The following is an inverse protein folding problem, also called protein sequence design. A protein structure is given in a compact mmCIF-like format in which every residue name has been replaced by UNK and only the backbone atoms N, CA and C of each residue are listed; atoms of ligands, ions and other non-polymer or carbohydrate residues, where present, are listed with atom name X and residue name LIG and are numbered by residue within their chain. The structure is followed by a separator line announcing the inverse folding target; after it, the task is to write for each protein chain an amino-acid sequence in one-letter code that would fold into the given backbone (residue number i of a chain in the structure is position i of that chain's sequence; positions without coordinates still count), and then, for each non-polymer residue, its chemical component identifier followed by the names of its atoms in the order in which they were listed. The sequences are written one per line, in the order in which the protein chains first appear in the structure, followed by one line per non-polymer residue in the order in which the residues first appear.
data_IF_391647223085
#
_entry.id   IF_391647223085
#
_cell.length_a   1.000
_cell.length_b   1.000
_cell.length_c   1.000
_cell.angle_alpha   90.00
_cell.angle_beta   90.00
_cell.angle_gamma   90.00
#
_symmetry.space_group_name_H-M   'P 1'
#
loop_
_entity.id
_entity.type
_entity.pdbx_description
1 polymer ?
#
# COMPACT_ATOMS: atom_id res chain seq x y z
N UNK A 1 -11.21 -7.52 -10.84
CA UNK A 1 -10.62 -6.39 -11.21
C UNK A 1 -10.19 -6.28 -12.82
N UNK A 2 -11.06 -5.23 -13.58
CA UNK A 2 -11.42 -5.64 -14.87
C UNK A 2 -11.07 -4.61 -15.68
N UNK A 3 -11.22 -3.37 -15.14
CA UNK A 3 -10.51 -1.67 -15.55
C UNK A 3 -9.33 -1.72 -15.43
N UNK A 4 -8.79 -1.37 -16.57
CA UNK A 4 -7.63 -1.05 -16.96
C UNK A 4 -7.46 0.50 -17.53
N UNK A 5 -6.39 1.30 -16.02
CA UNK A 5 -6.38 2.79 -16.59
C UNK A 5 -5.73 2.79 -17.82
N UNK A 6 -6.12 3.43 -18.63
CA UNK A 6 -5.39 4.09 -20.22
C UNK A 6 -4.03 4.76 -19.90
N UNK A 7 -3.28 4.90 -18.96
CA UNK A 7 -2.34 5.95 -18.59
C UNK A 7 -1.48 4.83 -17.85
N UNK A 8 -1.34 4.10 -16.51
CA UNK A 8 -0.35 3.25 -16.01
C UNK A 8 -0.61 1.88 -16.11
N UNK A 9 -2.02 1.36 -16.88
CA UNK A 9 -2.22 0.08 -17.25
C UNK A 9 -2.34 -0.48 -15.75
N UNK A 10 -2.82 0.11 -14.82
CA UNK A 10 -3.50 0.17 -13.04
C UNK A 10 -4.35 -0.89 -13.27
N UNK A 11 -4.90 -1.94 -12.70
CA UNK A 11 -6.08 -2.83 -12.73
C UNK A 11 -7.12 -2.40 -11.26
N UNK A 12 -8.16 -1.71 -12.10
CA UNK A 12 -9.41 -1.44 -10.79
C UNK A 12 -10.57 -2.04 -10.61
N UNK A 13 -10.87 -1.74 -9.75
CA UNK A 13 -12.79 -2.77 -10.02
C UNK A 13 -13.76 -2.02 -9.89
N UNK A 14 -14.70 -2.46 -10.71
CA UNK A 14 -15.75 -1.45 -11.55
C UNK A 14 -16.32 -0.16 -10.99
N UNK A 15 -16.76 -0.67 -9.75
CA UNK A 15 -17.09 0.45 -8.90
C UNK A 15 -16.19 1.58 -8.70
N UNK A 16 -14.55 1.65 -8.93
CA UNK A 16 -13.84 2.84 -8.50
C UNK A 16 -13.92 2.97 -10.06
N UNK A 17 -14.78 3.42 -11.34
CA UNK A 17 -14.39 3.62 -12.40
C UNK A 17 -15.22 5.00 -12.39
N UNK A 18 -14.18 6.07 -12.44
CA UNK A 18 -14.89 7.65 -12.37
C UNK A 18 -16.07 7.92 -13.78
N UNK A 19 -17.16 8.14 -13.88
CA UNK A 19 -18.23 9.15 -15.04
C UNK A 19 -17.23 9.18 -15.94
N UNK A 20 -16.30 9.71 -16.17
CA UNK A 20 -15.02 10.52 -17.24
C UNK A 20 -13.65 9.27 -17.67
N UNK A 21 -14.06 8.07 -17.07
CA UNK A 21 -13.06 6.95 -17.38
C UNK A 21 -11.70 7.59 -17.18
N UNK A 22 -11.26 8.57 -16.88
CA UNK A 22 -9.51 8.89 -16.38
C UNK A 22 -9.61 9.01 -14.95
N UNK A 23 -9.22 8.29 -14.27
CA UNK A 23 -8.75 7.85 -12.63
C UNK A 23 -8.19 8.57 -12.28
N UNK A 24 -8.57 9.27 -11.26
CA UNK A 24 -7.88 10.45 -10.28
C UNK A 24 -6.86 9.63 -9.30
N UNK A 25 -7.03 8.73 -8.71
CA UNK A 25 -6.23 7.97 -7.84
C UNK A 25 -5.23 7.10 -7.93
N UNK A 26 -5.01 6.65 -9.33
CA UNK A 26 -3.84 6.40 -9.41
C UNK A 26 -2.69 6.95 -10.19
N UNK A 27 -3.29 8.00 -11.18
CA UNK A 27 -2.52 9.15 -11.97
C UNK A 27 -2.57 10.41 -12.09
N UNK A 28 -3.68 10.68 -11.28
CA UNK A 28 -4.60 12.16 -11.60
C UNK A 28 -4.74 12.48 -13.05
N UNK A 29 -5.54 11.40 -13.67
CA UNK A 29 -5.91 11.54 -14.65
C UNK A 29 -4.33 11.95 -16.16
N UNK A 30 -3.52 11.38 -15.48
CA UNK A 30 -2.13 11.23 -16.48
C UNK A 30 -1.11 12.10 -15.71
N UNK A 31 -1.63 12.66 -15.04
CA UNK A 31 -0.51 14.04 -14.30
C UNK A 31 0.84 13.20 -13.81
N UNK A 32 0.95 12.60 -12.94
CA UNK A 32 1.64 11.84 -12.09
C UNK A 32 2.36 10.52 -12.98
N UNK A 33 3.62 10.90 -13.08
CA UNK A 33 4.37 9.41 -13.65
C UNK A 33 4.82 8.56 -12.52
N UNK A 34 4.38 7.64 -12.13
CA UNK A 34 4.48 7.17 -10.85
C UNK A 34 6.06 6.22 -11.87
N UNK A 35 7.22 6.50 -10.60
CA UNK A 35 8.55 5.79 -11.00
C UNK A 35 7.99 4.39 -10.68
N UNK A 36 8.96 3.07 -11.71
CA UNK A 36 8.96 2.06 -11.18
C UNK A 36 9.58 1.85 -9.67
N UNK A 37 8.94 0.61 -8.55
CA UNK A 37 9.54 0.46 -7.70
C UNK A 37 10.85 -0.28 -7.76
N UNK A 38 12.11 0.40 -6.84
CA UNK A 38 13.12 -0.40 -6.90
C UNK A 38 13.33 -0.10 -5.42
N UNK A 39 14.24 -1.37 -5.05
CA UNK A 39 14.66 -1.48 -3.63
C UNK A 39 15.49 0.07 -3.78
N UNK A 40 16.56 -0.49 -2.55
CA UNK A 40 17.00 0.59 -1.69
C UNK A 40 18.50 0.22 -2.48
N UNK A 41 18.77 -0.41 -3.17
CA UNK A 41 19.74 -0.98 -4.27
C UNK A 41 19.10 -0.65 -5.70
N UNK A 42 18.11 -0.03 -5.74
CA UNK A 42 18.07 0.23 -7.71
C UNK A 42 17.90 -1.12 -8.13
N UNK A 43 17.53 -1.87 -7.85
CA UNK A 43 17.10 -3.43 -8.48
C UNK A 43 15.52 -3.06 -8.57
N UNK A 44 15.08 -3.27 -9.69
CA UNK A 44 13.90 -3.16 -9.96
C UNK A 44 12.92 -4.34 -8.78
N UNK A 45 11.60 -3.81 -8.10
CA UNK A 45 10.75 -4.47 -7.22
C UNK A 45 10.47 -5.59 -7.85
N UNK A 46 10.79 -6.85 -7.83
CA UNK A 46 10.44 -7.88 -8.07
C UNK A 46 9.09 -8.44 -7.32
N UNK A 47 8.12 -8.01 -7.60
CA UNK A 47 6.55 -8.55 -6.97
C UNK A 47 6.49 -10.20 -6.73
N UNK A 48 6.69 -10.73 -5.39
CA UNK A 48 6.57 -11.84 -5.41
C UNK A 48 5.28 -12.66 -6.47
N UNK A 49 6.47 -13.83 -7.33
CA UNK A 49 5.92 -14.74 -8.35
C UNK A 49 4.30 -15.16 -7.84
N UNK A 50 4.48 -15.63 -6.37
CA UNK A 50 2.84 -16.09 -6.36
C UNK A 50 2.00 -14.90 -5.85
N UNK A 51 1.73 -13.63 -5.34
CA UNK A 51 0.89 -12.53 -5.33
C UNK A 51 0.95 -12.02 -7.28
N UNK A 52 1.40 -12.74 -8.09
CA UNK A 52 1.79 -11.95 -9.70
C UNK A 52 0.81 -13.64 -10.42
N UNK A 53 0.85 -14.42 -9.67
CA UNK A 53 -0.10 -15.57 -10.09
C UNK A 53 -1.25 -15.76 -10.24
N UNK A 54 -1.83 -15.03 -8.31
CA UNK A 54 -2.85 -14.95 -7.79
C UNK A 54 -3.89 -13.41 -8.46
N UNK A 55 -2.66 -12.56 -8.71
CA UNK A 55 -3.36 -11.44 -9.53
C UNK A 55 -3.57 -11.76 -11.46
N UNK A 56 -2.86 -12.87 -11.70
CA UNK A 56 -2.91 -12.51 -13.16
C UNK A 56 -3.43 -13.83 -13.98
N UNK A 57 -3.09 -15.05 -13.34
CA UNK A 57 -3.74 -16.46 -13.85
C UNK A 57 -5.29 -16.84 -13.53
N UNK A 58 -6.16 -17.00 -14.32
CA UNK A 58 -7.55 -17.62 -14.11
C UNK A 58 -7.54 -18.93 -13.85
N UNK A 59 -6.30 -19.75 -14.15
CA UNK A 59 -6.49 -21.08 -13.87
C UNK A 59 -5.63 -21.51 -11.95
N UNK A 60 -5.53 -20.34 -11.61
CA UNK A 60 -5.06 -21.00 -10.07
C UNK A 60 -6.71 -20.83 -9.59
N UNK A 61 -6.63 -22.04 -8.84
CA UNK A 61 -7.78 -22.16 -7.71
C UNK A 61 -8.29 -21.02 -6.75
N UNK A 62 -7.52 -20.07 -6.35
CA UNK A 62 -7.57 -18.86 -5.56
C UNK A 62 -7.47 -18.00 -6.38
N UNK A 63 -7.26 -17.40 -7.35
CA UNK A 63 -7.93 -16.43 -8.01
C UNK A 63 -8.59 -15.63 -8.17
N UNK A 64 -10.02 -16.32 -8.33
CA UNK A 64 -11.33 -15.81 -7.67
C UNK A 64 -11.62 -15.39 -6.57
N UNK A 65 -10.82 -16.31 -5.25
CA UNK A 65 -11.05 -15.55 -3.93
C UNK A 65 -10.20 -14.76 -3.87
N UNK A 66 -9.17 -14.84 -4.48
CA UNK A 66 -8.12 -13.44 -3.94
C UNK A 66 -8.79 -12.04 -4.57
N UNK A 67 -9.22 -12.20 -5.94
CA UNK A 67 -9.63 -10.86 -6.49
C UNK A 67 -11.04 -10.40 -5.58
N UNK A 68 -11.81 -11.22 -5.28
CA UNK A 68 -12.69 -10.82 -4.07
C UNK A 68 -12.50 -10.43 -3.04
N UNK A 69 -11.58 -10.86 -2.14
CA UNK A 69 -10.82 -10.50 -1.09
C UNK A 69 -9.94 -9.49 -1.08
N UNK A 70 -9.07 -9.48 -1.87
CA UNK A 70 -7.98 -8.42 -2.15
C UNK A 70 -8.20 -7.07 -1.65
N UNK A 71 -9.54 -6.36 -1.08
CA UNK A 71 -9.73 -5.06 -0.31
C UNK A 71 -9.87 -6.05 1.00
N UNK A 72 -10.12 -7.03 1.58
CA UNK A 72 -9.98 -7.36 2.74
C UNK A 72 -8.77 -7.53 3.34
N UNK A 73 -7.92 -8.24 2.25
CA UNK A 73 -6.30 -8.61 2.49
C UNK A 73 -5.81 -6.91 2.42
N UNK A 74 -5.65 -6.22 1.84
CA UNK A 74 -5.04 -4.93 1.71
C UNK A 74 -5.87 -4.07 2.76
N UNK A 75 -6.87 -3.68 3.11
CA UNK A 75 -7.17 -3.42 4.95
C UNK A 75 -6.42 -4.19 5.68
N UNK A 76 -6.29 -5.65 6.03
CA UNK A 76 -5.74 -6.08 6.78
C UNK A 76 -4.63 -5.92 6.87
N UNK A 77 -3.75 -5.90 6.26
CA UNK A 77 -2.01 -5.29 5.70
C UNK A 77 -1.56 -4.23 6.10
N UNK A 78 -3.06 -2.77 5.64
CA UNK A 78 -2.60 -1.86 5.94
C UNK A 78 -2.25 -1.30 7.38
N UNK A 79 -1.40 -2.43 8.08
CA UNK A 79 -1.12 -1.38 9.02
C UNK A 79 -0.34 -0.26 9.17
N UNK A 80 -1.02 0.90 9.64
CA UNK A 80 -0.22 1.92 9.99
C UNK A 80 0.35 1.93 10.98
N UNK A 81 1.94 1.89 11.11
CA UNK A 81 3.15 1.63 11.71
C UNK A 81 2.93 3.27 12.18
N UNK A 82 2.29 3.64 13.76
CA UNK A 82 2.53 5.30 14.23
C UNK A 82 4.38 5.80 14.29
N UNK A 83 4.92 5.71 13.58
CA UNK A 83 6.19 6.53 13.68
C UNK A 83 5.77 7.74 14.26
N UNK A 84 5.59 7.89 15.61
CA UNK A 84 5.34 8.83 16.35
C UNK A 84 6.30 8.92 17.59
N UNK A 85 6.97 10.03 17.91
CA UNK A 85 7.56 10.31 19.40
C UNK A 85 7.18 10.10 19.85
N UNK A 86 7.35 9.09 21.02
CA UNK A 86 6.23 9.10 22.26
C UNK A 86 7.50 10.00 23.32
N UNK A 87 6.77 10.89 24.08
CA UNK A 87 6.76 11.70 25.01
C UNK A 87 6.02 11.09 26.24
N UNK A 88 7.20 10.88 27.42
CA UNK A 88 6.25 10.73 28.47
C UNK A 88 6.32 12.03 29.34
N UNK A 89 5.28 12.18 29.72
CA UNK A 89 5.31 13.23 30.46
C UNK A 89 5.08 13.14 32.31
N UNK A 90 5.96 13.16 33.32
CA UNK A 90 6.27 13.52 34.06
C UNK A 90 5.42 13.46 34.69
N UNK A 91 4.30 13.74 35.33
CA UNK A 91 3.26 14.22 36.23
C UNK A 91 1.97 13.09 36.99
N UNK A 92 1.48 13.24 38.37
CA UNK A 92 0.54 12.36 38.41
C UNK A 92 -0.95 12.75 37.80
N UNK A 93 -0.91 13.21 36.27
CA UNK A 93 -2.04 12.76 35.75
C UNK A 93 -2.48 11.30 34.80
N UNK A 94 -3.42 10.77 35.10
CA UNK A 94 -3.40 9.84 34.16
C UNK A 94 -2.97 9.47 33.29
N UNK A 95 -2.31 8.49 32.74
CA UNK A 95 -1.27 7.87 31.30
C UNK A 95 -2.52 8.32 29.99
N UNK A 96 -2.21 9.07 29.63
CA UNK A 96 -2.48 9.89 28.02
C UNK A 96 -1.67 9.64 26.67
N UNK A 97 -2.07 8.91 25.79
CA UNK A 97 -1.77 8.38 24.96
C UNK A 97 -1.77 9.47 23.90
N UNK A 98 -1.41 10.61 23.18
CA UNK A 98 -1.62 11.79 22.67
C UNK A 98 -1.07 11.75 21.40
N UNK A 99 -1.73 11.66 20.17
CA UNK A 99 -1.28 11.71 18.79
C UNK A 99 -1.86 12.94 18.24
N UNK A 100 -1.36 13.96 17.87
CA UNK A 100 -1.66 15.45 17.09
C UNK A 100 -0.91 15.03 15.23
N UNK A 101 -2.36 15.71 14.69
CA UNK A 101 -1.94 15.65 13.06
C UNK A 101 -2.74 14.82 12.17
N UNK A 102 -2.33 14.35 10.83
CA UNK A 102 -2.95 13.37 10.08
C UNK A 102 -2.29 11.95 10.21
N UNK A 103 -3.45 10.66 10.86
CA UNK A 103 -2.68 9.61 10.45
C UNK A 103 -1.78 9.31 8.94
N UNK A 104 -0.56 9.45 8.79
CA UNK A 104 -0.31 8.60 7.20
C UNK A 104 0.27 7.50 7.41
N UNK A 105 -0.10 6.76 6.36
CA UNK A 105 0.72 5.04 6.16
C UNK A 105 2.28 5.53 5.55
N UNK A 106 3.02 5.00 5.91
CA UNK A 106 4.10 4.91 5.61
C UNK A 106 4.91 3.35 5.73
N UNK A 107 4.41 3.43 4.52
CA UNK A 107 5.24 1.99 4.32
C UNK A 107 6.66 1.73 3.71
N UNK A 108 7.63 1.18 4.72
CA UNK A 108 8.29 1.43 4.52
C UNK A 108 9.64 0.32 4.30
N UNK A 109 10.41 0.03 3.68
CA UNK A 109 11.39 -1.20 3.83
C UNK A 109 11.28 -2.16 5.38
N UNK A 110 11.01 -2.86 4.79
CA UNK A 110 11.28 -4.20 6.08
C UNK A 110 12.39 -4.31 6.36
N UNK A 111 13.43 -4.14 5.41
CA UNK A 111 14.98 -4.05 5.36
C UNK A 111 15.58 -2.95 6.12
N UNK A 112 15.82 -2.77 7.28
CA UNK A 112 16.77 -2.02 7.98
C UNK A 112 17.71 -1.75 7.20
N UNK A 113 18.33 -0.39 6.50
CA UNK A 113 19.67 -0.02 6.28
C UNK A 113 20.49 0.28 7.42
N UNK A 114 21.39 -0.95 7.37
CA UNK A 114 22.45 -0.61 8.86
C UNK A 114 22.02 -1.22 10.10
N UNK A 115 21.37 -2.29 9.82
CA UNK A 115 20.73 -3.23 10.94
C UNK A 115 20.48 -2.90 11.97
N UNK A 116 19.57 -1.49 11.80
CA UNK A 116 18.71 -0.76 12.84
C UNK A 116 17.49 -1.51 12.96
N UNK A 117 16.58 -1.39 14.19
CA UNK A 117 15.30 -2.27 13.94
C UNK A 117 15.08 -1.81 12.93
N UNK A 118 13.68 -2.64 12.31
CA UNK A 118 12.74 -2.09 11.56
C UNK A 118 11.89 -1.16 12.37
N UNK A 119 12.07 -0.11 11.91
CA UNK A 119 10.91 1.19 12.45
C UNK A 119 9.69 1.58 11.97
N UNK A 120 9.26 0.96 11.08
CA UNK A 120 7.83 0.66 10.36
C UNK A 120 7.75 -0.41 9.61
N UNK A 121 6.49 -0.80 9.18
CA UNK A 121 5.42 -1.77 8.81
C UNK A 121 5.27 -1.38 7.14
#
# INVERSE_FOLDING_TARGET
MNIICHFHKSKNLDAERPYGGKFTSCCRKGKIKLEKSSDALNNDFLYPNFLLDLLTNPNNSDYKNFHDSIRSYNSAVSFASMGTKVVDFSGGVPYVFKVHGQICHRTSHIQSVNSQAPQYA
#
